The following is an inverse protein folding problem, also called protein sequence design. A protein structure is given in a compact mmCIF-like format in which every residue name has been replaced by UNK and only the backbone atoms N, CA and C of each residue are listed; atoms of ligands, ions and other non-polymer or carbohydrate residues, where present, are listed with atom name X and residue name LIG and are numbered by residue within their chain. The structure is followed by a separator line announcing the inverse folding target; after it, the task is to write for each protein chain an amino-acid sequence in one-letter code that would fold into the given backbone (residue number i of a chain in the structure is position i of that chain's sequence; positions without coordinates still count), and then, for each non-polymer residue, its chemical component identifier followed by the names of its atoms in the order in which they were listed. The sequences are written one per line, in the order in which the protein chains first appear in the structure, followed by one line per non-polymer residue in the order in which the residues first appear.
data_IF_798897526915
#
_entry.id   IF_798897526915
#
_cell.length_a   1.000
_cell.length_b   1.000
_cell.length_c   1.000
_cell.angle_alpha   90.00
_cell.angle_beta   90.00
_cell.angle_gamma   90.00
#
_symmetry.space_group_name_H-M   'P 1'
#
loop_
_entity.id
_entity.type
_entity.pdbx_description
1 polymer ?
#
# COMPACT_ATOMS: atom_id res chain seq x y z
N UNK A 1 -33.68 -76.24 48.99
CA UNK A 1 -33.51 -76.50 47.45
C UNK A 1 -34.53 -75.65 47.44
N UNK A 2 -34.31 -74.87 46.27
CA UNK A 2 -33.20 -74.21 45.10
C UNK A 2 -34.23 -73.32 44.62
N UNK A 3 -33.66 -72.08 43.82
CA UNK A 3 -32.69 -70.92 44.31
C UNK A 3 -32.95 -69.43 44.82
N UNK A 4 -31.91 -68.71 44.93
CA UNK A 4 -32.23 -66.69 44.91
C UNK A 4 -32.06 -66.92 43.77
N UNK A 5 -32.38 -65.86 42.52
CA UNK A 5 -31.92 -65.06 41.95
C UNK A 5 -33.11 -63.64 41.38
N UNK A 6 -32.17 -62.27 41.67
CA UNK A 6 -33.03 -61.03 41.65
C UNK A 6 -32.24 -60.37 41.13
N UNK A 7 -32.80 -59.07 40.46
CA UNK A 7 -32.30 -57.65 39.82
C UNK A 7 -32.66 -57.78 38.27
N UNK A 8 -33.08 -56.38 38.37
CA UNK A 8 -33.06 -55.27 37.00
C UNK A 8 -32.53 -56.13 36.09
N UNK A 9 -32.91 -55.14 34.39
CA UNK A 9 -32.44 -53.69 34.47
C UNK A 9 -33.13 -52.93 33.93
N UNK A 10 -33.04 -51.16 33.74
CA UNK A 10 -33.16 -50.34 32.89
C UNK A 10 -33.49 -50.52 31.32
N UNK A 11 -34.34 -49.92 30.57
CA UNK A 11 -34.25 -49.72 28.76
C UNK A 11 -33.18 -48.47 28.99
N UNK A 12 -32.38 -48.47 28.67
CA UNK A 12 -30.80 -47.53 28.70
C UNK A 12 -31.04 -47.64 27.22
N UNK A 13 -31.22 -46.19 26.72
CA UNK A 13 -31.28 -46.18 25.46
C UNK A 13 -29.76 -45.55 25.01
N UNK A 14 -29.28 -46.50 24.13
CA UNK A 14 -27.49 -46.20 23.82
C UNK A 14 -27.42 -44.88 23.44
N UNK A 15 -25.84 -44.54 23.84
CA UNK A 15 -25.72 -43.20 24.04
C UNK A 15 -25.27 -43.09 22.04
N UNK A 16 -25.96 -41.76 21.07
CA UNK A 16 -25.46 -41.64 20.18
C UNK A 16 -24.26 -41.08 20.33
N UNK A 17 -23.31 -41.86 20.27
CA UNK A 17 -21.59 -41.92 20.23
C UNK A 17 -21.93 -41.22 18.15
N UNK A 18 -22.02 -40.16 18.39
CA UNK A 18 -21.84 -39.15 16.83
C UNK A 18 -20.68 -38.56 16.89
N UNK A 19 -19.52 -40.10 16.71
CA UNK A 19 -18.59 -39.21 16.29
C UNK A 19 -18.19 -38.55 14.81
N UNK A 20 -18.20 -37.27 14.96
CA UNK A 20 -18.55 -36.45 13.97
C UNK A 20 -17.01 -35.56 13.93
N UNK A 21 -15.92 -36.57 13.89
CA UNK A 21 -14.06 -36.48 13.56
C UNK A 21 -14.22 -35.66 12.41
N UNK A 22 -14.58 -34.40 12.09
CA UNK A 22 -14.44 -33.89 11.33
C UNK A 22 -12.82 -33.43 11.25
N UNK A 23 -12.45 -34.31 10.36
CA UNK A 23 -10.94 -34.10 9.52
C UNK A 23 -10.47 -32.38 9.57
N UNK A 24 -9.41 -31.92 10.38
CA UNK A 24 -9.57 -30.62 10.56
C UNK A 24 -8.64 -30.38 9.17
N UNK A 25 -8.75 -29.49 8.53
CA UNK A 25 -8.54 -29.09 7.29
C UNK A 25 -6.67 -28.90 6.96
N UNK A 26 -5.95 -29.36 6.23
CA UNK A 26 -4.65 -28.64 6.05
C UNK A 26 -3.88 -27.67 5.68
N UNK A 27 -4.75 -26.58 6.08
CA UNK A 27 -4.52 -25.27 6.42
C UNK A 27 -3.07 -24.93 6.83
N UNK A 28 -2.04 -24.45 7.18
CA UNK A 28 -0.95 -23.78 8.22
C UNK A 28 -2.14 -22.99 8.95
N UNK A 29 -1.51 -23.14 10.04
CA UNK A 29 -1.81 -22.11 11.10
C UNK A 29 -1.55 -20.70 10.80
N UNK A 30 -2.60 -19.28 11.53
CA UNK A 30 -2.16 -18.15 11.67
C UNK A 30 -0.88 -18.07 12.01
N UNK A 31 0.65 -17.73 11.43
CA UNK A 31 1.83 -16.96 11.87
C UNK A 31 1.30 -15.68 12.66
N UNK A 32 0.51 -15.09 13.00
CA UNK A 32 0.21 -14.15 13.74
C UNK A 32 -0.24 -14.29 14.90
N UNK A 33 -1.52 -16.09 15.39
CA UNK A 33 -2.04 -16.36 16.45
C UNK A 33 -2.86 -15.44 16.63
N UNK A 34 -2.93 -15.22 17.76
CA UNK A 34 -4.07 -14.03 18.88
C UNK A 34 -2.85 -12.96 18.76
N UNK A 35 -2.12 -12.72 18.49
CA UNK A 35 -1.10 -11.61 18.63
C UNK A 35 -1.90 -9.77 18.57
N UNK A 36 -2.98 -9.74 17.48
CA UNK A 36 -3.39 -7.94 17.56
C UNK A 36 -4.24 -8.17 18.84
N UNK A 37 -5.10 -9.82 18.87
CA UNK A 37 -6.36 -9.42 20.19
C UNK A 37 -5.85 -8.28 21.17
N UNK A 38 -4.32 -8.26 21.40
CA UNK A 38 -3.78 -8.26 22.78
C UNK A 38 -3.33 -6.98 22.79
N UNK A 39 -3.91 -5.85 21.20
CA UNK A 39 -3.27 -4.57 21.37
C UNK A 39 -3.25 -3.41 22.27
N UNK A 40 -2.65 -3.19 23.00
CA UNK A 40 -3.28 -1.64 24.22
C UNK A 40 -3.06 -0.47 23.42
N UNK A 41 -4.09 0.33 23.29
CA UNK A 41 -3.68 1.61 22.70
C UNK A 41 -2.88 2.41 23.48
N UNK A 42 -1.96 4.07 23.09
CA UNK A 42 -2.05 4.55 23.35
C UNK A 42 -2.26 5.74 24.40
N UNK A 43 -1.55 6.17 25.57
CA UNK A 43 -2.29 7.25 26.76
C UNK A 43 -3.00 8.25 25.90
N UNK A 44 -3.77 8.64 26.28
CA UNK A 44 -4.31 10.47 25.59
C UNK A 44 -3.47 11.22 25.38
N UNK A 45 -2.42 11.46 26.41
CA UNK A 45 -1.49 12.28 26.97
C UNK A 45 0.12 11.65 25.50
N UNK A 46 0.45 10.36 25.53
CA UNK A 46 1.20 10.02 24.22
C UNK A 46 0.67 10.54 22.85
N UNK A 47 -0.75 9.88 22.82
CA UNK A 47 -1.45 10.68 21.22
C UNK A 47 -1.27 11.99 21.07
N UNK A 48 -2.34 12.83 22.03
CA UNK A 48 -1.11 14.27 22.02
C UNK A 48 -0.39 14.77 21.72
N UNK A 49 1.18 14.10 22.28
CA UNK A 49 2.65 13.92 21.89
C UNK A 49 2.73 13.56 20.26
N UNK A 50 2.30 12.77 20.17
CA UNK A 50 2.40 12.44 18.80
C UNK A 50 1.77 13.07 18.02
N UNK A 51 0.67 13.67 17.69
CA UNK A 51 -0.31 14.96 17.36
C UNK A 51 0.16 15.94 17.12
N UNK A 52 0.88 16.39 17.87
CA UNK A 52 1.69 18.05 17.76
C UNK A 52 3.02 17.73 17.33
N UNK A 53 3.49 16.58 17.52
CA UNK A 53 4.79 16.00 16.67
C UNK A 53 4.53 15.84 15.10
N UNK A 54 3.50 15.43 14.66
CA UNK A 54 2.77 14.62 13.58
C UNK A 54 2.42 16.37 12.37
N UNK A 55 1.73 17.06 13.13
CA UNK A 55 1.07 17.96 12.82
C UNK A 55 2.71 19.48 12.58
N UNK A 56 3.46 19.37 13.58
CA UNK A 56 4.84 20.39 13.36
C UNK A 56 5.56 19.70 12.14
N UNK A 57 5.45 18.69 11.71
CA UNK A 57 6.42 18.12 10.60
C UNK A 57 5.53 18.12 9.32
N UNK A 58 4.16 18.38 9.61
CA UNK A 58 3.56 18.66 8.61
C UNK A 58 3.42 19.55 7.71
N UNK A 59 4.14 20.61 8.67
CA UNK A 59 3.81 22.36 8.30
C UNK A 59 5.46 22.35 8.29
N UNK A 60 6.42 21.74 8.64
CA UNK A 60 7.79 22.00 7.67
C UNK A 60 7.75 21.30 6.06
N UNK A 61 6.55 19.85 6.33
CA UNK A 61 6.88 19.63 4.89
C UNK A 61 6.46 20.51 4.02
N UNK A 62 5.12 20.48 4.56
CA UNK A 62 4.67 22.17 3.45
C UNK A 62 4.96 23.41 2.92
N UNK A 63 6.27 23.80 4.05
CA UNK A 63 7.22 24.86 3.52
C UNK A 63 8.25 24.19 2.64
N UNK A 64 8.87 22.90 2.86
CA UNK A 64 9.62 22.61 1.73
C UNK A 64 9.09 22.09 0.90
N UNK A 65 7.84 22.13 0.51
CA UNK A 65 6.87 21.85 -0.66
C UNK A 65 7.08 23.47 -1.74
N UNK A 66 5.91 24.60 -1.03
CA UNK A 66 5.98 25.73 -1.25
C UNK A 66 7.56 26.38 -1.63
N UNK A 67 8.64 26.02 -0.74
CA UNK A 67 10.07 26.66 -1.84
C UNK A 67 10.56 25.92 -2.54
N UNK A 68 10.42 24.76 -2.65
CA UNK A 68 10.58 23.41 -4.06
C UNK A 68 9.73 24.22 -5.12
N UNK A 69 8.34 24.37 -5.00
CA UNK A 69 7.81 25.30 -5.84
C UNK A 69 8.36 26.66 -6.91
N UNK A 70 8.92 27.14 -5.66
CA UNK A 70 9.53 28.63 -6.20
C UNK A 70 11.13 28.09 -7.03
N UNK A 71 11.57 27.04 -6.91
CA UNK A 71 12.69 26.62 -7.32
C UNK A 71 12.26 26.52 -8.89
N UNK A 72 13.68 26.78 -9.72
CA UNK A 72 13.42 26.38 -11.47
C UNK A 72 13.80 24.71 -11.87
N UNK A 73 14.29 23.86 -10.56
CA UNK A 73 14.86 22.87 -10.91
C UNK A 73 13.79 21.65 -10.87
N UNK A 74 13.32 21.07 -12.09
CA UNK A 74 12.37 19.83 -12.27
C UNK A 74 12.73 18.70 -11.60
N UNK A 75 14.23 18.55 -11.70
CA UNK A 75 14.70 17.50 -11.27
C UNK A 75 13.63 17.33 -9.55
N UNK A 76 14.36 18.16 -8.65
CA UNK A 76 14.04 18.50 -7.46
C UNK A 76 12.51 18.37 -6.71
N UNK A 77 11.47 19.06 -7.89
CA UNK A 77 10.40 19.46 -7.83
C UNK A 77 9.87 17.74 -8.21
N UNK A 78 10.09 16.73 -9.23
CA UNK A 78 9.41 15.35 -9.47
C UNK A 78 10.13 14.29 -8.14
N UNK A 79 11.42 15.13 -7.72
CA UNK A 79 11.80 13.74 -6.67
C UNK A 79 11.58 14.05 -5.35
N UNK A 80 10.73 15.52 -5.02
CA UNK A 80 10.00 15.59 -3.99
C UNK A 80 8.56 15.48 -3.99
N UNK A 81 7.78 14.88 -4.73
CA UNK A 81 6.62 14.48 -5.05
C UNK A 81 6.73 12.65 -5.01
N UNK A 82 7.46 12.56 -5.94
CA UNK A 82 7.72 10.87 -6.01
C UNK A 82 8.05 10.50 -4.51
N UNK A 83 9.06 11.50 -3.22
CA UNK A 83 9.21 10.67 -2.28
C UNK A 83 8.02 10.79 -1.31
N UNK A 84 7.41 11.57 -1.33
CA UNK A 84 6.04 11.49 -0.69
C UNK A 84 4.96 10.95 -0.75
N UNK A 85 5.21 10.72 -2.25
CA UNK A 85 4.58 9.41 -2.70
C UNK A 85 4.91 7.50 -2.51
N UNK A 86 6.38 7.63 -2.44
CA UNK A 86 6.87 6.49 -1.61
C UNK A 86 6.72 6.51 -0.25
N UNK A 87 6.81 7.49 0.45
CA UNK A 87 6.75 7.53 1.97
C UNK A 87 4.97 7.03 2.34
N UNK A 88 3.93 7.56 1.80
CA UNK A 88 2.84 7.49 1.85
C UNK A 88 2.32 8.48 2.78
N UNK A 89 2.70 9.99 2.16
CA UNK A 89 1.67 11.24 3.30
C UNK A 89 1.43 12.27 2.33
N UNK A 90 1.63 11.60 0.79
CA UNK A 90 1.56 12.70 -0.41
C UNK A 90 -0.23 13.10 -0.16
N UNK A 91 -0.94 12.74 0.36
CA UNK A 91 -2.50 12.63 1.13
C UNK A 91 -3.13 13.76 1.78
N UNK A 92 -1.66 14.24 2.82
CA UNK A 92 -1.75 15.75 3.19
C UNK A 92 -1.72 16.70 2.47
N UNK A 93 -0.95 16.59 1.31
CA UNK A 93 -0.54 17.75 0.54
C UNK A 93 -1.58 17.97 -0.81
N UNK A 94 -2.27 17.13 -1.20
CA UNK A 94 -2.98 16.91 -2.50
C UNK A 94 -2.89 18.08 -3.21
N UNK A 95 -3.51 19.65 -2.86
CA UNK A 95 -3.42 20.57 -3.47
C UNK A 95 -1.90 20.96 -3.79
N UNK A 96 -1.20 21.03 -2.99
CA UNK A 96 -0.28 21.92 -3.32
C UNK A 96 0.86 20.79 -4.37
N UNK A 97 0.34 19.45 -4.26
CA UNK A 97 1.16 18.10 -5.38
C UNK A 97 0.60 18.43 -6.35
N UNK A 98 -1.02 18.84 -7.06
CA UNK A 98 -1.81 19.24 -8.00
C UNK A 98 -1.20 20.37 -8.65
N UNK A 99 -0.72 21.22 -7.67
CA UNK A 99 -0.73 22.86 -8.50
C UNK A 99 0.81 22.79 -8.77
N UNK A 100 1.89 22.19 -8.12
CA UNK A 100 3.21 21.58 -8.84
C UNK A 100 3.26 20.65 -9.98
N UNK A 101 2.42 20.12 -10.26
CA UNK A 101 2.21 19.39 -11.43
C UNK A 101 1.61 20.47 -12.13
N UNK A 102 0.87 20.91 -11.86
CA UNK A 102 -0.42 21.93 -13.46
C UNK A 102 1.31 22.55 -13.90
N UNK A 103 1.98 23.16 -13.08
CA UNK A 103 3.16 23.87 -12.80
C UNK A 103 4.01 23.70 -14.54
N UNK A 104 4.58 21.65 -13.82
CA UNK A 104 5.18 21.03 -14.87
C UNK A 104 4.82 20.63 -15.60
N UNK A 105 3.37 21.00 -16.35
CA UNK A 105 2.99 20.38 -17.46
C UNK A 105 2.70 21.92 -18.34
N UNK A 106 1.84 22.87 -17.98
CA UNK A 106 1.72 23.99 -18.48
C UNK A 106 3.05 24.33 -18.91
N UNK A 107 4.07 24.71 -18.25
CA UNK A 107 5.25 24.74 -18.27
C UNK A 107 5.79 23.39 -19.19
N UNK A 108 5.88 23.70 -20.69
CA UNK A 108 6.41 23.38 -21.51
C UNK A 108 8.18 23.17 -21.69
N UNK A 109 8.76 22.87 -20.38
CA UNK A 109 9.60 23.27 -19.39
C UNK A 109 10.81 22.09 -19.90
N UNK A 110 11.79 22.37 -20.80
CA UNK A 110 12.61 21.63 -21.29
C UNK A 110 12.41 19.88 -21.34
N UNK A 111 13.27 19.72 -22.18
CA UNK A 111 13.56 18.15 -22.74
C UNK A 111 14.11 17.68 -21.30
N UNK A 112 14.10 16.84 -20.71
CA UNK A 112 14.33 16.09 -19.85
C UNK A 112 16.00 15.90 -20.00
N UNK A 113 16.74 16.28 -18.63
CA UNK A 113 18.17 16.30 -18.85
C UNK A 113 18.77 14.59 -19.01
N UNK A 114 18.33 13.63 -18.40
CA UNK A 114 18.56 12.12 -18.36
C UNK A 114 16.85 11.82 -18.39
N UNK A 115 17.49 10.30 -18.51
CA UNK A 115 16.34 9.14 -18.57
C UNK A 115 15.64 9.12 -17.53
N UNK A 116 15.91 9.59 -16.03
CA UNK A 116 15.38 9.07 -14.46
C UNK A 116 14.67 10.08 -14.84
N UNK A 117 14.37 11.60 -14.98
CA UNK A 117 13.91 12.81 -14.64
C UNK A 117 13.02 12.87 -15.87
N UNK A 118 13.11 12.18 -16.95
CA UNK A 118 12.30 12.10 -18.03
C UNK A 118 10.93 10.85 -17.64
N UNK A 119 11.60 9.56 -17.44
CA UNK A 119 10.20 8.80 -16.72
C UNK A 119 9.93 8.87 -15.38
N UNK A 120 10.66 9.90 -14.58
CA UNK A 120 9.65 10.29 -13.43
C UNK A 120 9.10 11.06 -13.95
N UNK A 121 8.82 12.39 -14.76
CA UNK A 121 8.16 13.36 -15.16
C UNK A 121 6.73 12.79 -15.99
N UNK A 122 6.76 11.31 -16.47
CA UNK A 122 6.02 10.76 -17.26
C UNK A 122 5.24 10.02 -16.29
N UNK A 123 6.06 8.96 -15.71
CA UNK A 123 4.95 8.47 -14.41
C UNK A 123 4.17 9.08 -13.69
N UNK A 124 4.34 10.50 -13.05
CA UNK A 124 3.84 11.13 -12.11
C UNK A 124 2.53 12.04 -12.95
N UNK A 125 3.02 12.67 -13.83
CA UNK A 125 1.68 13.32 -14.59
C UNK A 125 0.87 12.20 -15.43
N UNK A 126 1.06 10.88 -15.76
CA UNK A 126 0.34 9.55 -16.20
C UNK A 126 -0.34 9.44 -14.74
N UNK A 127 0.19 8.92 -13.95
CA UNK A 127 -0.50 8.92 -12.35
C UNK A 127 -1.63 9.85 -11.89
N UNK A 128 -1.48 11.27 -12.02
CA UNK A 128 -2.03 12.43 -11.73
C UNK A 128 -3.27 12.26 -12.86
N UNK A 129 -3.44 11.38 -14.09
CA UNK A 129 -4.40 11.97 -15.33
C UNK A 129 -4.24 12.90 -16.37
N UNK A 130 -2.83 13.16 -16.10
CA UNK A 130 -2.20 14.17 -17.56
C UNK A 130 -1.93 13.34 -18.48
N UNK A 131 -2.75 14.14 -20.01
CA UNK A 131 -2.81 13.71 -21.40
C UNK A 131 -0.97 13.80 -21.99
N UNK A 132 -0.17 13.34 -21.05
CA UNK A 132 0.78 13.09 -21.71
C UNK A 132 1.42 12.09 -22.99
N UNK A 133 1.85 12.31 -24.19
CA UNK A 133 2.38 11.31 -25.37
C UNK A 133 3.42 10.95 -25.00
N UNK A 134 3.52 9.66 -25.50
CA UNK A 134 4.82 8.43 -25.39
C UNK A 134 5.55 9.32 -26.32
N UNK A 135 5.14 9.69 -27.45
CA UNK A 135 6.20 10.13 -28.63
C UNK A 135 7.31 11.08 -27.98
N UNK A 136 6.27 12.14 -27.02
CA UNK A 136 7.24 13.15 -26.40
C UNK A 136 8.59 12.78 -25.80
N UNK A 137 8.73 11.51 -25.38
CA UNK A 137 9.69 11.16 -24.21
C UNK A 137 10.54 10.34 -25.17
N UNK A 138 11.28 10.09 -26.30
CA UNK A 138 12.12 9.34 -27.16
C UNK A 138 12.41 8.15 -26.03
N UNK A 139 13.61 8.33 -24.63
CA UNK A 139 14.08 7.54 -24.17
C UNK A 139 13.09 6.65 -23.50
N UNK A 140 11.80 7.13 -23.00
CA UNK A 140 10.85 5.99 -22.13
C UNK A 140 10.01 5.56 -23.19
N UNK A 141 10.12 5.47 -24.11
CA UNK A 141 9.06 4.60 -25.58
C UNK A 141 10.66 3.68 -25.89
N UNK A 142 11.48 3.71 -25.15
CA UNK A 142 12.65 1.99 -25.44
C UNK A 142 12.29 1.83 -24.00
N UNK A 143 12.04 1.97 -22.89
CA UNK A 143 11.74 1.03 -21.72
C UNK A 143 10.65 0.58 -21.84
N UNK A 144 9.65 1.38 -21.88
CA UNK A 144 7.88 0.53 -22.37
C UNK A 144 7.87 -0.23 -23.42
N UNK A 145 8.19 -0.70 -24.44
CA UNK A 145 8.75 -1.53 -25.33
C UNK A 145 9.71 -2.59 -25.22
N UNK A 146 10.99 -2.51 -23.74
CA UNK A 146 11.57 -3.46 -23.21
C UNK A 146 11.00 -4.31 -22.34
N UNK A 147 9.57 -3.46 -21.55
CA UNK A 147 8.94 -4.33 -20.51
C UNK A 147 7.41 -4.99 -21.10
N UNK A 148 7.26 -4.22 -21.97
CA UNK A 148 5.96 -5.29 -23.06
C UNK A 148 6.72 -5.82 -23.69
N UNK A 149 7.98 -6.13 -24.01
CA UNK A 149 8.29 -7.44 -24.63
C UNK A 149 8.80 -8.78 -23.96
N UNK A 150 8.71 -8.43 -22.50
CA UNK A 150 9.50 -9.06 -21.24
C UNK A 150 7.93 -9.71 -20.44
N UNK A 151 6.46 -8.75 -21.12
CA UNK A 151 5.33 -9.04 -20.37
C UNK A 151 5.20 -10.38 -21.63
N UNK A 152 5.15 -9.92 -22.92
CA UNK A 152 4.80 -11.06 -24.01
C UNK A 152 5.25 -12.59 -24.18
N UNK A 153 6.45 -12.41 -23.81
CA UNK A 153 7.50 -13.72 -23.52
C UNK A 153 7.30 -14.73 -22.89
N UNK A 154 7.13 -13.97 -21.42
CA UNK A 154 6.10 -14.82 -20.53
C UNK A 154 4.70 -15.42 -20.75
N UNK A 155 4.01 -14.70 -21.43
CA UNK A 155 2.52 -15.03 -21.54
C UNK A 155 2.76 -16.32 -22.68
N UNK A 156 3.50 -16.03 -23.66
CA UNK A 156 3.81 -17.09 -24.54
C UNK A 156 4.28 -18.80 -24.18
N UNK A 157 4.95 -18.75 -23.18
CA UNK A 157 5.75 -20.08 -22.00
C UNK A 157 4.85 -20.51 -21.32
#
# INVERSE_FOLDING_TARGET
QILAVQMATNNSIPPLVQDNVHKPRPYPASQWGDFFLNYKPCTPQQYRSMEGTAEAKKEEVRQIIIDTAKCSDLTQKLELVYTLQRIGVDYHYGNEIDELLCDIYDGHIIEPLDLRTASLQFYLLRKHGYCVSSGTYKWVNVVVQMDMSYVITNLNS
#
